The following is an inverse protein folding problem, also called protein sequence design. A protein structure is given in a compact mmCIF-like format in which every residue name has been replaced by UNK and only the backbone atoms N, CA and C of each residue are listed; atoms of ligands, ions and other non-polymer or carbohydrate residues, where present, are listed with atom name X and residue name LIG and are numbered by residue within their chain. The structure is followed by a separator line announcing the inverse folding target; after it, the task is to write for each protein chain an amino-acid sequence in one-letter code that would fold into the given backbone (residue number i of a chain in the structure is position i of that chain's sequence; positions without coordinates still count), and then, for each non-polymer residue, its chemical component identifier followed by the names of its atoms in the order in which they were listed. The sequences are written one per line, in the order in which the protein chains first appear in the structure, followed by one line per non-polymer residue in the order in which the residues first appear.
data_IF_391411738943
#
_entry.id   IF_391411738943
#
_cell.length_a   1.000
_cell.length_b   1.000
_cell.length_c   1.000
_cell.angle_alpha   90.00
_cell.angle_beta   90.00
_cell.angle_gamma   90.00
#
_symmetry.space_group_name_H-M   'P 1'
#
loop_
_entity.id
_entity.type
_entity.pdbx_description
1 polymer ?
#
# COMPACT_ATOMS: atom_id res chain seq x y z
N UNK A 1 4.50 -2.40 -7.64
CA UNK A 1 5.24 -3.08 -7.81
C UNK A 1 5.32 -4.44 -8.23
N UNK A 2 6.75 -4.46 -8.83
CA UNK A 2 6.80 -5.93 -9.48
C UNK A 2 7.73 -6.70 -8.57
N UNK A 3 7.54 -7.35 -8.85
CA UNK A 3 8.24 -8.47 -7.36
C UNK A 3 8.54 -9.91 -7.67
N UNK A 4 9.55 -10.60 -8.02
CA UNK A 4 9.85 -11.88 -8.34
C UNK A 4 9.13 -12.87 -7.78
N UNK A 5 8.82 -13.53 -8.69
CA UNK A 5 7.98 -14.66 -8.07
C UNK A 5 8.44 -15.39 -7.32
N UNK A 6 9.40 -15.90 -7.02
CA UNK A 6 10.02 -16.83 -5.94
C UNK A 6 10.42 -16.03 -4.90
N UNK A 7 10.33 -14.46 -4.83
CA UNK A 7 10.68 -14.26 -3.19
C UNK A 7 9.62 -12.84 -3.09
N UNK A 8 8.22 -13.93 -3.69
CA UNK A 8 6.84 -12.67 -2.84
C UNK A 8 6.95 -12.63 -1.31
N UNK A 9 6.81 -14.28 -0.95
CA UNK A 9 6.73 -14.05 0.47
C UNK A 9 8.22 -12.90 1.44
N UNK A 10 9.02 -13.36 1.07
CA UNK A 10 10.28 -12.48 1.31
C UNK A 10 9.84 -10.74 1.62
N UNK A 11 9.34 -10.64 -0.01
CA UNK A 11 8.48 -9.08 0.03
C UNK A 11 7.73 -9.27 1.06
N UNK A 12 6.32 -9.60 0.88
CA UNK A 12 4.79 -9.00 1.81
C UNK A 12 6.06 -9.82 3.45
N UNK A 13 6.70 -10.30 4.08
CA UNK A 13 7.47 -9.93 5.34
C UNK A 13 8.33 -9.07 5.63
N UNK A 14 8.73 -8.39 4.27
CA UNK A 14 9.46 -6.99 4.77
C UNK A 14 8.63 -5.61 5.07
N UNK A 15 7.09 -5.96 4.23
CA UNK A 15 6.13 -4.80 4.66
C UNK A 15 5.17 -4.99 5.30
N UNK A 16 4.96 -6.21 5.81
CA UNK A 16 3.79 -6.62 6.74
C UNK A 16 4.13 -5.45 8.31
N UNK A 17 5.24 -5.20 8.71
CA UNK A 17 5.48 -4.27 9.57
C UNK A 17 4.74 -3.14 9.36
N UNK A 18 5.13 -2.69 8.27
CA UNK A 18 4.99 -1.31 7.58
C UNK A 18 3.53 -1.23 7.61
N UNK A 19 2.94 -1.87 6.87
CA UNK A 19 1.56 -2.25 6.60
C UNK A 19 0.67 -2.05 8.12
N UNK A 20 1.30 -2.74 9.11
CA UNK A 20 0.41 -2.81 10.39
C UNK A 20 0.44 -1.42 10.91
N UNK A 21 2.05 -0.81 10.72
CA UNK A 21 2.22 0.82 11.27
C UNK A 21 1.72 1.78 10.33
N UNK A 22 1.30 1.79 9.25
CA UNK A 22 0.61 2.53 8.30
C UNK A 22 -1.08 2.41 8.69
N UNK A 23 -1.74 1.16 8.72
CA UNK A 23 -3.03 1.10 9.01
C UNK A 23 -3.25 1.22 10.96
N UNK A 24 -2.38 1.92 11.72
CA UNK A 24 -2.72 2.23 12.72
C UNK A 24 -2.53 3.53 12.96
N UNK A 25 -2.13 4.52 11.63
CA UNK A 25 -2.61 5.93 11.80
C UNK A 25 -3.57 6.33 11.59
N UNK A 26 -4.17 7.46 12.23
CA UNK A 26 -5.28 7.91 12.09
C UNK A 26 -5.23 9.02 10.66
N UNK A 27 -4.42 9.37 9.94
CA UNK A 27 -4.14 9.49 8.91
C UNK A 27 -4.10 9.10 8.00
N UNK A 28 -4.04 7.44 7.62
CA UNK A 28 -4.27 6.60 6.92
C UNK A 28 -5.85 6.10 6.63
N UNK A 29 -6.39 6.54 5.91
CA UNK A 29 -7.85 6.50 5.63
C UNK A 29 -8.42 5.04 5.07
N UNK A 30 -7.54 4.59 4.13
CA UNK A 30 -7.72 3.34 3.34
C UNK A 30 -6.38 2.60 2.60
N UNK A 31 -6.26 1.83 2.76
CA UNK A 31 -5.14 0.90 2.17
C UNK A 31 -5.34 -0.60 2.22
N UNK A 32 -4.95 -1.27 0.94
CA UNK A 32 -5.47 -2.05 0.17
C UNK A 32 -4.04 -2.47 -0.80
N UNK A 33 -4.25 -3.81 -0.98
CA UNK A 33 -3.04 -4.65 -2.04
C UNK A 33 -3.81 -5.52 -2.94
N UNK A 34 -3.65 -5.45 -4.11
CA UNK A 34 -4.03 -6.04 -5.24
C UNK A 34 -2.71 -6.92 -6.06
N UNK A 35 -2.96 -8.01 -6.30
CA UNK A 35 -2.15 -8.53 -6.99
C UNK A 35 -3.18 -8.90 -8.71
N UNK A 36 -2.15 -8.45 -9.57
CA UNK A 36 -2.39 -8.64 -11.08
C UNK A 36 -2.76 -10.02 -11.43
N UNK A 37 -4.03 -10.22 -11.69
CA UNK A 37 -3.90 -12.20 -12.01
C UNK A 37 -3.62 -12.45 -13.30
N UNK A 38 -3.25 -11.37 -14.28
CA UNK A 38 -2.61 -12.01 -15.59
C UNK A 38 -0.74 -11.70 -15.40
N UNK A 39 -0.23 -10.77 -14.20
CA UNK A 39 1.12 -10.83 -13.91
C UNK A 39 1.36 -11.29 -12.82
N UNK A 40 1.29 -12.24 -12.57
CA UNK A 40 1.77 -12.86 -10.89
C UNK A 40 3.01 -11.91 -10.51
N UNK A 41 3.07 -11.71 -8.94
CA UNK A 41 3.94 -10.81 -8.25
C UNK A 41 3.81 -9.24 -9.28
N UNK A 42 3.11 -8.70 -9.54
CA UNK A 42 2.69 -7.09 -10.21
C UNK A 42 1.62 -7.08 -8.95
N UNK A 43 2.13 -5.92 -7.92
CA UNK A 43 1.20 -6.07 -7.26
C UNK A 43 0.61 -4.07 -6.96
N UNK A 44 0.01 -3.67 -6.79
CA UNK A 44 -0.73 -2.55 -6.83
C UNK A 44 -1.28 -1.89 -5.44
N UNK A 45 -0.52 -1.32 -4.46
CA UNK A 45 -1.05 -0.29 -3.17
C UNK A 45 -2.46 0.68 -3.87
N UNK A 46 -3.43 0.63 -3.19
CA UNK A 46 -4.32 1.84 -3.07
C UNK A 46 -4.36 2.50 -1.59
N UNK A 47 -3.54 3.64 -1.67
CA UNK A 47 -3.64 3.82 -0.29
C UNK A 47 -4.29 5.63 -0.53
N UNK A 48 -5.56 5.30 0.63
CA UNK A 48 -6.10 7.01 0.34
C UNK A 48 -6.01 7.98 2.17
N UNK A 49 -5.22 8.91 2.17
CA UNK A 49 -4.57 9.53 3.52
C UNK A 49 -5.63 10.76 3.50
N UNK A 50 -5.72 11.57 4.93
CA UNK A 50 -6.13 12.72 4.81
C UNK A 50 -5.08 14.10 5.07
N UNK A 51 -3.88 13.62 4.23
CA UNK A 51 -3.38 14.52 4.15
C UNK A 51 -2.93 14.67 2.99
N UNK A 52 -2.27 15.37 2.46
CA UNK A 52 -1.31 16.19 0.44
C UNK A 52 -0.42 15.19 0.77
N UNK A 53 -0.22 15.19 -0.63
CA UNK A 53 1.26 14.54 -0.89
C UNK A 53 2.90 15.02 -0.65
N UNK A 54 2.26 16.79 0.12
CA UNK A 54 3.82 17.39 0.77
C UNK A 54 3.74 17.20 2.22
N UNK A 55 2.88 16.86 2.91
CA UNK A 55 2.95 15.77 4.30
C UNK A 55 3.14 14.70 4.44
N UNK A 56 3.20 13.85 3.20
CA UNK A 56 3.10 12.58 2.48
C UNK A 56 5.22 12.51 2.57
N UNK A 57 5.54 12.92 1.55
CA UNK A 57 6.43 12.99 1.02
C UNK A 57 7.52 13.41 2.27
N UNK A 58 7.30 14.73 3.34
CA UNK A 58 8.01 14.56 4.32
C UNK A 58 8.14 14.38 5.73
N UNK A 59 6.88 14.25 5.77
CA UNK A 59 6.53 13.39 7.43
C UNK A 59 6.27 11.57 7.44
N UNK A 60 5.33 11.44 5.90
CA UNK A 60 4.82 10.15 6.31
C UNK A 60 6.11 9.08 6.04
N UNK A 61 6.92 9.62 4.58
CA UNK A 61 8.20 8.80 4.10
C UNK A 61 9.68 8.86 5.39
N UNK A 62 9.05 9.59 6.27
CA UNK A 62 10.57 9.76 7.13
C UNK A 62 10.04 9.32 8.08
N UNK A 63 8.97 8.07 8.79
CA UNK A 63 8.98 8.04 9.64
C UNK A 63 9.69 6.40 9.85
N UNK A 64 9.98 6.09 11.23
CA UNK A 64 11.15 5.23 11.39
C UNK A 64 11.16 3.64 11.01
N UNK A 65 9.54 3.32 10.83
CA UNK A 65 9.39 1.55 10.49
C UNK A 65 9.38 1.66 9.03
N UNK A 66 9.64 2.90 8.25
CA UNK A 66 10.13 2.53 6.70
C UNK A 66 12.08 2.50 6.97
N UNK A 67 12.63 2.81 7.82
CA UNK A 67 14.07 2.70 8.11
C UNK A 67 14.80 1.13 7.38
N UNK A 68 13.80 0.07 7.76
CA UNK A 68 14.58 -1.39 7.37
C UNK A 68 13.59 -1.93 6.03
N UNK A 69 12.47 -1.37 5.73
CA UNK A 69 11.87 -1.64 4.61
C UNK A 69 12.74 -1.59 3.20
N UNK A 70 13.53 -0.70 2.90
CA UNK A 70 14.24 -0.40 1.41
C UNK A 70 15.45 -1.80 1.47
N UNK A 71 15.93 -1.45 2.06
CA UNK A 71 17.35 -2.61 2.18
C UNK A 71 16.51 -4.70 2.20
N UNK A 72 15.33 -4.96 2.89
CA UNK A 72 14.73 -5.88 3.03
C UNK A 72 13.82 -6.26 1.01
N UNK A 73 13.28 -4.64 1.23
CA UNK A 73 12.60 -5.34 -0.06
C UNK A 73 12.87 -4.70 -1.44
N UNK A 74 14.04 -4.15 -1.59
CA UNK A 74 14.21 -3.73 -2.85
C UNK A 74 14.52 -4.75 -3.76
N UNK A 75 15.89 -5.61 -2.87
CA UNK A 75 16.47 -7.34 -3.74
C UNK A 75 15.54 -7.75 -4.43
N UNK A 76 14.20 -8.04 -4.26
CA UNK A 76 13.41 -8.74 -4.08
C UNK A 76 12.07 -8.06 -5.53
N UNK A 77 12.64 -6.73 -5.80
CA UNK A 77 11.76 -6.28 -6.88
C UNK A 77 12.53 -6.57 -8.51
N UNK A 78 11.77 -6.57 -9.45
CA UNK A 78 11.96 -6.72 -10.94
C UNK A 78 12.40 -5.24 -11.75
N UNK A 79 11.77 -4.62 -10.77
CA UNK A 79 12.13 -2.80 -11.57
C UNK A 79 11.78 -2.02 -9.92
N UNK A 80 12.48 -1.26 -10.37
CA UNK A 80 12.24 0.05 -9.35
C UNK A 80 10.49 0.36 -9.09
N UNK A 81 10.48 0.91 -7.55
CA UNK A 81 9.15 1.23 -7.10
C UNK A 81 8.55 2.54 -8.02
N UNK A 82 7.46 2.34 -8.78
CA UNK A 82 6.62 3.57 -9.11
C UNK A 82 5.56 3.99 -7.97
N UNK A 83 5.68 5.08 -7.79
CA UNK A 83 4.48 5.97 -7.25
C UNK A 83 3.82 6.89 -7.55
N UNK A 84 2.06 7.02 -7.51
CA UNK A 84 1.46 7.89 -8.71
C UNK A 84 0.53 8.62 -7.54
N UNK A 85 0.64 10.28 -7.19
CA UNK A 85 -0.49 11.02 -6.56
C UNK A 85 -1.65 11.19 -7.35
N UNK A 86 -2.54 10.85 -6.78
CA UNK A 86 -4.20 11.52 -6.92
C UNK A 86 -4.58 12.35 -6.12
N UNK A 87 -5.52 13.17 -6.24
CA UNK A 87 -6.79 14.22 -5.31
C UNK A 87 -7.84 13.80 -5.54
N UNK A 88 -9.00 13.43 -4.62
CA UNK A 88 -9.83 13.02 -4.56
C UNK A 88 -10.66 14.48 -5.98
N UNK A 89 -11.72 14.03 -6.34
CA UNK A 89 -12.27 14.94 -7.54
C UNK A 89 -13.35 15.66 -6.57
N UNK A 90 -13.52 16.73 -6.92
CA UNK A 90 -14.53 17.57 -5.92
C UNK A 90 -16.33 17.05 -6.63
N UNK A 91 -15.93 16.50 -7.73
CA UNK A 91 -17.36 15.65 -8.14
C UNK A 91 -17.39 14.24 -7.84
N UNK A 92 -16.41 13.82 -6.52
CA UNK A 92 -16.05 12.21 -6.91
C UNK A 92 -17.06 11.52 -5.72
N UNK A 93 -17.58 10.36 -6.08
CA UNK A 93 -18.37 9.61 -6.06
C UNK A 93 -17.57 8.51 -4.76
N UNK A 94 -17.86 8.36 -3.91
CA UNK A 94 -17.58 7.30 -2.91
C UNK A 94 -18.74 6.76 -2.45
N UNK A 95 -18.47 5.47 -2.50
CA UNK A 95 -19.36 4.45 -1.86
C UNK A 95 -18.78 3.11 -1.77
N UNK A 96 -18.97 2.64 -0.79
CA UNK A 96 -18.77 1.56 0.11
C UNK A 96 -19.65 0.20 0.69
N UNK A 97 -18.90 -0.59 0.55
CA UNK A 97 -20.22 -1.47 1.42
C UNK A 97 -19.63 -2.33 2.68
N UNK A 98 -20.26 -1.52 3.42
CA UNK A 98 -19.58 -2.21 5.07
C UNK A 98 -19.22 -3.28 5.24
N UNK A 99 -19.95 -4.08 4.94
CA UNK A 99 -19.96 -6.08 5.09
C UNK A 99 -18.80 -6.48 4.13
N UNK A 100 -18.01 -5.89 2.99
CA UNK A 100 -16.75 -6.16 2.61
C UNK A 100 -15.91 -6.25 2.61
N UNK A 101 -15.97 -4.73 3.51
CA UNK A 101 -14.43 -4.11 4.24
C UNK A 101 -13.78 -5.39 3.92
N UNK A 102 -13.56 -7.10 5.04
CA UNK A 102 -13.05 -7.62 5.06
C UNK A 102 -12.51 -8.30 3.65
N UNK A 103 -11.69 -7.49 3.02
CA UNK A 103 -10.82 -8.67 2.16
C UNK A 103 -12.30 -9.01 1.06
N UNK A 104 -12.71 -8.39 0.67
CA UNK A 104 -14.40 -8.59 -0.17
C UNK A 104 -15.00 -9.60 0.42
N UNK A 105 -14.94 -9.79 1.77
CA UNK A 105 -15.85 -11.78 1.81
C UNK A 105 -17.03 -11.02 3.09
N UNK A 106 -18.41 -11.22 2.82
CA UNK A 106 -19.25 -10.30 3.50
C UNK A 106 -19.00 -11.07 5.21
N UNK A 107 -18.71 -10.01 6.03
CA UNK A 107 -18.96 -10.06 7.44
C UNK A 107 -20.26 -10.76 8.14
N UNK A 108 -20.25 -11.28 9.04
CA UNK A 108 -21.32 -12.03 9.51
C UNK A 108 -21.72 -10.87 10.46
#
# INVERSE_FOLDING_TARGET
MKIKPDRIEEWKEAHRPVWAATAAEPEQLFFDLFEDPNEPGTFRFIEVWSKDREWFEKEQFTKDYYKTLGPKSEPTWREPVQVEYYERSVDGLMTYRQGFLDLGKQME
#
